data_IF_203095925101
#
_entry.id   IF_203095925101
#
_cell.length_a   1.000
_cell.length_b   1.000
_cell.length_c   1.000
_cell.angle_alpha   90.00
_cell.angle_beta   90.00
_cell.angle_gamma   90.00
#
_symmetry.space_group_name_H-M   'P 1'
#
loop_
_entity.id
_entity.type
_entity.pdbx_description
1 polymer ?
#
# COMPACT_ATOMS: atom_id res chain seq x y z
N UNK A 1 6.80 -13.22 -36.34
CA UNK A 1 7.79 -11.96 -36.17
C UNK A 1 8.19 -11.76 -35.16
N UNK A 2 9.21 -12.15 -34.51
CA UNK A 2 9.74 -11.81 -33.23
C UNK A 2 10.21 -10.80 -32.96
N UNK A 3 9.12 -10.25 -31.75
CA UNK A 3 10.05 -8.53 -31.30
C UNK A 3 11.56 -8.89 -30.68
N UNK A 4 12.34 -8.51 -31.06
CA UNK A 4 13.53 -8.80 -30.61
C UNK A 4 13.87 -7.80 -29.61
N UNK A 5 14.10 -8.78 -28.05
CA UNK A 5 14.84 -7.79 -26.58
C UNK A 5 15.75 -7.22 -26.88
N UNK A 6 16.09 -5.90 -26.99
CA UNK A 6 16.96 -4.77 -26.77
C UNK A 6 17.08 -4.91 -24.78
N UNK A 7 17.84 -5.63 -24.08
CA UNK A 7 18.25 -5.15 -22.84
C UNK A 7 18.72 -4.27 -23.41
N UNK A 8 18.05 -3.01 -22.85
CA UNK A 8 18.40 -1.70 -22.31
C UNK A 8 17.82 -2.16 -20.77
N UNK A 9 19.10 -1.79 -19.72
CA UNK A 9 18.59 -1.97 -17.97
C UNK A 9 18.26 -0.85 -17.24
N UNK A 10 16.85 -0.40 -18.14
CA UNK A 10 16.26 0.89 -17.62
C UNK A 10 14.62 -0.08 -16.96
N UNK A 11 14.49 1.11 -15.94
CA UNK A 11 13.35 0.63 -14.97
C UNK A 11 12.32 0.40 -15.77
N UNK A 12 11.66 0.48 -17.00
CA UNK A 12 10.85 0.18 -17.37
C UNK A 12 9.95 -1.13 -17.25
N UNK A 13 10.40 -2.46 -17.02
CA UNK A 13 10.71 -3.49 -17.26
C UNK A 13 9.75 -4.05 -15.80
N UNK A 14 9.14 -2.94 -15.18
CA UNK A 14 8.87 -3.31 -13.91
C UNK A 14 7.03 -2.97 -13.97
N UNK A 15 6.26 -3.93 -13.77
CA UNK A 15 4.49 -3.29 -13.29
C UNK A 15 4.53 -2.03 -11.81
N UNK A 16 3.79 -1.26 -11.82
CA UNK A 16 2.76 -0.58 -13.37
C UNK A 16 3.54 0.31 -13.72
N UNK A 17 3.32 0.35 -15.22
CA UNK A 17 3.85 1.34 -16.13
C UNK A 17 2.59 2.31 -17.06
N UNK A 18 3.02 3.39 -17.01
CA UNK A 18 2.02 4.20 -17.91
C UNK A 18 2.39 5.01 -19.26
N UNK A 19 1.92 4.58 -19.75
CA UNK A 19 2.13 5.58 -21.27
C UNK A 19 1.19 6.79 -21.42
N UNK A 20 2.21 8.16 -21.95
CA UNK A 20 1.48 9.41 -22.11
C UNK A 20 2.14 9.71 -22.28
N UNK A 21 1.25 10.78 -24.13
CA UNK A 21 2.35 11.56 -24.96
C UNK A 21 3.63 10.59 -24.79
N UNK A 22 3.46 9.74 -25.52
CA UNK A 22 4.22 8.78 -26.36
C UNK A 22 5.86 8.82 -25.34
N UNK A 23 5.76 8.70 -23.81
CA UNK A 23 6.48 8.30 -23.22
C UNK A 23 6.03 7.34 -21.99
N UNK A 24 7.13 6.87 -21.54
CA UNK A 24 6.82 5.26 -20.47
C UNK A 24 7.42 6.25 -19.39
N UNK A 25 6.03 5.96 -18.25
CA UNK A 25 6.45 5.87 -16.49
C UNK A 25 6.61 5.12 -16.13
N UNK A 26 7.49 4.78 -15.09
CA UNK A 26 7.37 3.27 -13.82
C UNK A 26 7.63 4.39 -12.94
N UNK A 27 7.17 3.01 -12.17
CA UNK A 27 7.16 3.11 -10.90
C UNK A 27 6.20 3.62 -9.87
N UNK A 28 5.17 3.00 -8.85
CA UNK A 28 3.95 3.07 -8.46
C UNK A 28 3.21 4.50 -7.77
N UNK A 29 4.72 4.68 -7.03
CA UNK A 29 4.59 6.13 -6.32
C UNK A 29 4.64 6.84 -7.16
N UNK A 30 5.29 7.25 -8.00
CA UNK A 30 5.62 8.64 -9.04
C UNK A 30 4.44 8.46 -10.16
N UNK A 31 3.77 7.41 -10.33
CA UNK A 31 2.99 6.87 -10.93
C UNK A 31 1.60 7.39 -10.66
N UNK A 32 1.44 7.55 -9.28
CA UNK A 32 -0.01 8.20 -8.79
C UNK A 32 0.53 9.61 -8.43
N UNK A 33 1.87 9.76 -7.81
CA UNK A 33 1.50 11.64 -8.24
C UNK A 33 1.35 12.31 -9.35
N UNK A 34 1.87 11.68 -10.68
CA UNK A 34 1.49 12.27 -12.09
C UNK A 34 0.53 11.91 -12.26
N UNK A 35 -0.42 10.88 -12.13
CA UNK A 35 -1.94 10.90 -12.14
C UNK A 35 -2.51 12.28 -11.56
N UNK A 36 -2.49 12.48 -10.26
CA UNK A 36 -3.08 13.21 -9.41
C UNK A 36 -2.52 14.88 -10.12
N UNK A 37 -1.52 15.61 -10.93
CA UNK A 37 -1.02 16.54 -11.05
C UNK A 37 -1.32 16.85 -12.45
N UNK A 38 -1.28 15.71 -13.24
CA UNK A 38 -1.53 16.03 -14.80
C UNK A 38 -3.12 15.67 -15.50
N UNK A 39 -3.63 14.48 -14.59
CA UNK A 39 -5.09 14.37 -14.77
C UNK A 39 -6.36 15.39 -14.27
N UNK A 40 -7.05 15.59 -14.70
CA UNK A 40 -8.46 16.70 -14.03
C UNK A 40 -9.10 15.06 -13.18
N UNK A 41 -10.13 15.89 -12.19
CA UNK A 41 -10.66 15.01 -11.14
C UNK A 41 -10.36 15.63 -9.87
N UNK A 42 -10.86 14.67 -8.20
CA UNK A 42 -11.08 15.22 -6.94
C UNK A 42 -9.72 15.18 -6.90
N UNK A 43 -9.14 15.99 -5.87
CA UNK A 43 -7.36 16.41 -5.33
C UNK A 43 -7.00 14.98 -4.76
N UNK A 44 -6.46 14.35 -4.70
CA UNK A 44 -5.70 13.38 -3.56
C UNK A 44 -4.99 14.24 -2.48
N UNK A 45 -4.39 15.57 -2.76
CA UNK A 45 -3.80 16.13 -2.01
C UNK A 45 -4.71 17.05 -1.29
N UNK A 46 -4.53 17.43 0.19
CA UNK A 46 -5.00 18.56 0.35
C UNK A 46 -4.15 19.87 0.61
N UNK A 47 -4.37 20.88 0.77
CA UNK A 47 -3.85 22.30 0.38
C UNK A 47 -3.00 22.40 1.38
N UNK A 48 -3.24 22.05 2.80
CA UNK A 48 -2.15 21.97 3.69
C UNK A 48 -1.27 21.78 4.25
N UNK A 49 0.08 22.68 4.34
CA UNK A 49 1.16 22.32 3.55
C UNK A 49 1.45 20.97 4.60
N UNK A 50 1.56 21.31 6.02
CA UNK A 50 1.89 20.48 6.87
C UNK A 50 1.75 19.10 6.86
N UNK A 51 0.39 18.39 6.01
CA UNK A 51 -0.13 17.81 5.59
C UNK A 51 0.45 17.15 4.42
N UNK A 52 0.91 18.21 2.91
CA UNK A 52 1.60 17.71 2.02
C UNK A 52 2.85 17.09 2.63
N UNK A 53 3.66 17.81 3.56
CA UNK A 53 4.71 17.33 4.08
C UNK A 53 4.70 16.16 4.85
N UNK A 54 3.40 15.61 5.76
CA UNK A 54 3.11 14.66 6.22
C UNK A 54 3.03 13.34 4.87
N UNK A 55 2.64 13.52 3.95
CA UNK A 55 2.10 12.98 3.05
C UNK A 55 3.58 12.35 2.52
N UNK A 56 4.47 13.75 2.22
CA UNK A 56 5.80 12.75 1.65
C UNK A 56 6.61 11.92 2.63
N UNK A 57 6.39 12.34 3.87
CA UNK A 57 6.90 11.35 4.78
C UNK A 57 6.34 10.06 4.80
N UNK A 58 4.88 10.12 4.48
CA UNK A 58 4.58 8.43 4.77
C UNK A 58 4.93 7.84 3.04
N UNK A 59 4.72 8.46 2.37
CA UNK A 59 4.98 7.97 0.84
C UNK A 59 7.06 7.53 0.64
N UNK A 60 7.80 8.20 1.62
CA UNK A 60 8.91 7.62 1.68
C UNK A 60 9.50 6.74 2.62
N UNK A 61 8.36 6.65 3.96
CA UNK A 61 8.51 4.97 4.68
C UNK A 61 7.35 4.03 4.12
N UNK A 62 6.55 3.95 3.11
CA UNK A 62 6.08 2.53 2.89
C UNK A 62 6.64 1.86 2.15
N UNK A 63 8.18 2.25 1.04
CA UNK A 63 8.88 0.85 0.97
C UNK A 63 9.02 0.12 2.26
N UNK A 64 9.65 0.83 3.34
CA UNK A 64 10.59 0.53 4.52
C UNK A 64 9.17 -0.84 5.14
N UNK A 65 7.61 -0.11 5.21
CA UNK A 65 6.98 -0.70 5.84
C UNK A 65 6.36 -2.13 5.88
N UNK A 66 6.53 -1.94 3.54
CA UNK A 66 6.22 -3.01 3.30
C UNK A 66 7.05 -3.89 2.86
N UNK A 67 8.41 -3.79 2.84
CA UNK A 67 9.24 -4.92 3.36
C UNK A 67 9.13 -5.33 4.39
N UNK A 68 9.34 -4.65 5.52
CA UNK A 68 9.59 -4.83 6.78
C UNK A 68 7.97 -6.14 6.94
N UNK A 69 6.84 -5.93 6.82
CA UNK A 69 5.79 -6.57 7.14
C UNK A 69 5.64 -8.04 6.08
N UNK A 70 6.15 -7.54 4.74
CA UNK A 70 6.20 -8.78 4.19
C UNK A 70 7.18 -9.75 4.58
N UNK A 71 8.32 -9.14 5.01
CA UNK A 71 9.38 -10.13 5.68
C UNK A 71 8.91 -11.57 6.26
N UNK A 72 7.89 -10.28 7.29
CA UNK A 72 7.18 -11.58 8.30
C UNK A 72 6.42 -12.40 8.00
N UNK A 73 5.42 -12.05 6.39
CA UNK A 73 5.06 -13.10 6.07
C UNK A 73 6.13 -14.50 5.44
N UNK A 74 6.59 -14.09 5.08
CA UNK A 74 7.70 -15.02 4.19
C UNK A 74 8.68 -15.90 4.79
N UNK A 75 8.69 -15.38 6.25
CA UNK A 75 9.18 -16.03 7.46
C UNK A 75 9.12 -17.63 7.79
N UNK A 76 9.71 -18.44 8.14
CA UNK A 76 9.18 -19.60 8.44
C UNK A 76 8.85 -20.15 9.59
N UNK A 77 9.17 -18.71 10.73
CA UNK A 77 8.52 -18.50 12.24
C UNK A 77 7.28 -18.35 12.22
N UNK A 78 6.65 -19.11 12.79
CA UNK A 78 4.75 -19.09 13.40
C UNK A 78 4.97 -17.95 14.20
N UNK A 79 5.64 -16.81 14.22
CA UNK A 79 5.77 -15.07 14.65
C UNK A 79 6.13 -14.32 13.55
N UNK A 80 5.59 -13.07 14.42
CA UNK A 80 5.99 -11.91 13.45
C UNK A 80 7.30 -10.97 14.00
N UNK A 81 8.14 -10.37 13.37
CA UNK A 81 9.26 -10.12 13.82
C UNK A 81 8.93 -8.79 14.68
N UNK A 82 9.72 -8.58 15.80
CA UNK A 82 9.25 -6.90 16.57
C UNK A 82 9.49 -6.06 15.57
N UNK A 83 10.39 -5.68 14.59
CA UNK A 83 10.38 -4.97 13.48
C UNK A 83 8.90 -4.58 12.79
N UNK A 84 8.49 -5.81 12.50
CA UNK A 84 6.70 -5.83 11.81
C UNK A 84 6.01 -5.51 12.68
N UNK A 85 6.09 -5.51 14.20
CA UNK A 85 5.28 -4.94 15.16
C UNK A 85 5.28 -3.63 14.68
N UNK A 86 6.87 -3.10 15.06
CA UNK A 86 6.94 -1.51 15.34
C UNK A 86 6.48 -0.97 13.78
N UNK A 87 6.91 -1.29 12.76
CA UNK A 87 6.39 -0.76 11.91
C UNK A 87 4.85 -0.95 11.38
N UNK A 88 3.79 -1.64 12.38
CA UNK A 88 2.74 -1.73 12.19
C UNK A 88 1.70 -0.88 13.32
N UNK A 89 2.52 -0.29 14.48
CA UNK A 89 2.29 0.45 15.38
C UNK A 89 2.68 1.92 14.79
N UNK A 90 3.79 2.00 14.17
CA UNK A 90 3.81 3.04 13.26
C UNK A 90 2.71 3.75 12.87
N UNK A 91 2.02 2.82 12.17
CA UNK A 91 1.11 3.33 11.36
C UNK A 91 -0.27 3.74 11.52
N UNK A 92 -0.30 2.94 12.58
CA UNK A 92 -1.49 3.55 13.86
C UNK A 92 -0.96 5.14 14.56
N UNK A 93 -0.01 4.97 14.82
CA UNK A 93 0.62 6.05 15.30
C UNK A 93 0.21 7.39 13.83
N UNK A 94 0.69 7.06 12.68
CA UNK A 94 0.60 7.93 11.76
C UNK A 94 -0.94 8.28 11.52
N UNK A 95 -1.98 7.31 11.70
CA UNK A 95 -3.01 7.46 11.45
C UNK A 95 -3.81 8.56 12.84
N UNK A 96 -3.28 8.61 13.65
CA UNK A 96 -3.33 9.56 14.69
C UNK A 96 -2.95 11.07 14.91
N UNK A 97 -2.19 11.13 13.86
CA UNK A 97 -1.93 12.43 13.61
C UNK A 97 -2.53 13.61 13.44
N UNK A 98 -3.80 13.41 12.67
CA UNK A 98 -4.44 14.25 12.22
C UNK A 98 -6.10 13.81 12.89
N UNK A 99 -6.59 14.40 13.65
CA UNK A 99 -7.80 13.78 14.55
C UNK A 99 -9.29 14.05 13.95
N UNK A 100 -9.06 15.02 12.65
CA UNK A 100 -10.40 15.33 11.75
C UNK A 100 -10.94 14.67 10.67
N UNK A 101 -10.46 13.31 10.81
CA UNK A 101 -10.91 12.34 9.76
C UNK A 101 -10.50 10.75 10.48
N UNK A 102 -10.56 9.72 9.27
CA UNK A 102 -10.20 8.63 9.63
C UNK A 102 -8.99 8.30 8.65
N UNK A 103 -8.26 8.98 7.56
CA UNK A 103 -7.55 8.67 6.66
C UNK A 103 -6.07 9.30 7.08
N UNK A 104 -4.89 8.92 6.27
CA UNK A 104 -3.45 9.54 7.19
C UNK A 104 -3.79 11.03 7.12
N UNK A 105 -4.26 11.86 6.25
CA UNK A 105 -4.49 13.65 6.71
C UNK A 105 -5.70 14.22 6.69
N UNK A 106 -6.76 13.41 7.57
CA UNK A 106 -7.42 13.45 8.53
C UNK A 106 -8.58 13.24 7.27
N UNK A 107 -9.47 14.00 7.03
CA UNK A 107 -11.10 13.83 6.62
C UNK A 107 -11.05 13.38 5.28
N UNK A 108 -9.75 13.33 4.18
CA UNK A 108 -10.06 12.92 2.74
C UNK A 108 -8.83 12.01 2.56
N UNK A 109 -9.31 10.94 1.73
CA UNK A 109 -9.21 10.10 1.12
C UNK A 109 -7.20 10.89 0.21
N UNK A 110 -6.81 10.08 0.55
CA UNK A 110 -5.53 10.88 0.00
C UNK A 110 -4.44 9.57 -1.30
N UNK A 111 -3.22 10.35 -1.88
CA UNK A 111 -2.41 9.34 -2.66
C UNK A 111 -1.84 8.70 -0.96
N UNK A 112 -1.48 9.08 -0.24
CA UNK A 112 -1.22 8.21 1.04
C UNK A 112 -1.46 6.93 1.25
N UNK A 113 -3.17 7.09 1.46
CA UNK A 113 -3.76 5.96 1.72
C UNK A 113 -3.81 4.81 0.52
N UNK A 114 -3.79 5.23 -0.71
CA UNK A 114 -3.13 4.75 -1.86
C UNK A 114 -2.25 3.78 -1.73
N UNK A 115 -0.91 4.84 -1.17
CA UNK A 115 -0.07 3.77 -1.19
C UNK A 115 0.16 2.47 -0.25
N UNK A 116 -1.22 2.58 0.88
CA UNK A 116 -0.84 1.30 1.98
C UNK A 116 -2.17 0.79 1.75
N UNK A 117 -3.28 1.28 1.27
CA UNK A 117 -4.10 0.04 1.40
C UNK A 117 -3.99 -0.98 0.59
N UNK A 118 -3.20 -1.30 -0.64
CA UNK A 118 -3.40 -2.91 -1.56
C UNK A 118 -1.94 -3.78 -0.17
N UNK A 119 -1.52 -2.92 0.23
CA UNK A 119 -0.35 -3.96 1.23
C UNK A 119 -0.76 -3.94 2.69
N UNK A 120 -1.86 -3.19 3.42
CA UNK A 120 -2.62 -3.61 4.44
C UNK A 120 -3.41 -4.26 4.59
N UNK A 121 -4.51 -4.73 3.47
CA UNK A 121 -5.27 -5.38 2.96
C UNK A 121 -4.89 -7.17 2.47
N UNK A 122 -3.54 -7.01 2.11
CA UNK A 122 -2.73 -8.15 2.10
C UNK A 122 -2.71 -8.61 3.56
N UNK A 123 -1.56 -8.05 3.83
CA UNK A 123 -1.09 -8.02 5.20
C UNK A 123 -2.10 -9.08 6.58
N UNK A 124 -3.48 -8.17 6.19
CA UNK A 124 -4.71 -8.86 6.99
C UNK A 124 -4.97 -9.94 6.99
N UNK A 125 -4.89 -10.22 5.81
CA UNK A 125 -5.29 -12.01 5.19
C UNK A 125 -4.26 -12.57 5.38
N UNK A 126 -2.83 -12.16 5.30
CA UNK A 126 -1.71 -13.18 5.11
C UNK A 126 -1.11 -13.13 6.94
N UNK A 127 -1.03 -12.18 7.27
CA UNK A 127 -0.29 -12.74 8.88
C UNK A 127 -1.41 -13.28 9.80
N UNK A 128 -2.97 -13.13 9.18
CA UNK A 128 -3.95 -13.92 10.42
C UNK A 128 -3.90 -15.23 9.90
N UNK A 129 -3.67 -15.81 8.70
CA UNK A 129 -3.77 -16.74 8.09
C UNK A 129 -3.03 -17.93 8.84
N UNK A 130 -1.12 -17.29 8.25
CA UNK A 130 0.39 -17.68 7.91
C UNK A 130 0.55 -17.73 9.19
N UNK A 131 0.08 -16.54 10.12
CA UNK A 131 0.94 -16.26 11.20
C UNK A 131 0.33 -16.10 12.85
N UNK A 132 -1.23 -16.73 12.46
CA UNK A 132 -2.22 -16.28 13.30
C UNK A 132 -1.87 -14.85 14.41
N UNK A 133 -1.70 -13.63 13.37
CA UNK A 133 -1.55 -12.76 13.57
C UNK A 133 -2.14 -11.60 13.10
N UNK A 134 -3.39 -11.07 14.13
CA UNK A 134 -3.86 -10.37 13.55
C UNK A 134 -3.36 -8.74 14.16
N UNK A 135 -3.37 -7.76 12.91
CA UNK A 135 -3.15 -6.70 12.54
C UNK A 135 -3.77 -5.55 13.26
N UNK A 136 -4.71 -5.74 13.52
CA UNK A 136 -6.57 -4.80 14.16
C UNK A 136 -5.92 -4.94 15.27
N UNK A 137 -5.44 -6.14 16.45
CA UNK A 137 -5.54 -5.92 17.78
C UNK A 137 -4.98 -4.75 18.16
N UNK A 138 -5.44 -3.91 19.03
CA UNK A 138 -4.59 -2.86 19.71
C UNK A 138 -4.69 -1.87 18.67
N UNK A 139 -4.66 -1.67 17.57
CA UNK A 139 -4.69 -0.95 16.77
C UNK A 139 -6.33 -0.26 16.31
N UNK A 140 -6.86 0.77 17.40
CA UNK A 140 -8.05 1.08 16.78
C UNK A 140 -8.37 2.21 15.46
N UNK A 141 -6.95 3.41 15.10
CA UNK A 141 -7.42 3.76 14.14
C UNK A 141 -7.33 3.13 12.81
N UNK A 142 -6.35 2.32 12.97
CA UNK A 142 -6.03 1.52 11.65
C UNK A 142 -7.44 0.49 11.52
N UNK A 143 -8.52 0.16 12.94
CA UNK A 143 -9.75 -0.59 12.04
C UNK A 143 -10.32 0.42 11.54
N UNK A 144 -10.56 1.62 11.95
CA UNK A 144 -11.53 2.69 11.47
C UNK A 144 -10.88 2.78 10.16
N UNK A 145 -9.90 3.30 9.96
CA UNK A 145 -8.94 3.38 8.55
C UNK A 145 -9.62 2.13 7.38
N UNK A 146 -9.12 0.88 8.01
CA UNK A 146 -9.79 -0.38 7.04
C UNK A 146 -11.30 0.30 6.92
N UNK A 147 -11.99 0.57 7.75
CA UNK A 147 -13.32 0.25 7.43
C UNK A 147 -14.15 1.29 6.22
N UNK A 148 -13.79 2.59 6.63
CA UNK A 148 -13.64 3.50 5.69
C UNK A 148 -13.18 3.78 4.31
N UNK A 149 -11.85 2.98 3.96
CA UNK A 149 -11.62 2.32 2.86
C UNK A 149 -12.52 1.63 2.19
N UNK A 150 -12.92 0.48 3.12
CA UNK A 150 -14.05 -0.61 2.15
C UNK A 150 -14.89 0.23 1.82
N UNK A 151 -16.11 1.22 2.22
CA UNK A 151 -16.57 2.30 1.78
C UNK A 151 -16.42 2.45 0.46
N UNK A 152 -15.03 3.11 0.03
CA UNK A 152 -14.87 3.99 -0.97
C UNK A 152 -15.05 2.79 -2.34
N UNK A 153 -15.93 3.02 -3.12
CA UNK A 153 -16.24 2.11 -4.86
C UNK A 153 -15.70 1.85 -5.50
N UNK A 154 -14.45 2.96 -5.77
CA UNK A 154 -12.92 2.91 -6.38
C UNK A 154 -12.46 1.82 -5.66
N UNK A 155 -11.83 1.87 -4.62
CA UNK A 155 -11.12 1.10 -3.69
C UNK A 155 -11.64 -0.43 -3.85
N UNK A 156 -13.07 -0.49 -3.72
CA UNK A 156 -13.46 -1.77 -3.54
C UNK A 156 -13.20 -2.43 -5.03
N UNK A 157 -13.55 -2.18 -5.60
CA UNK A 157 -13.59 -2.60 -7.57
C UNK A 157 -12.26 -3.14 -7.69
N UNK A 158 -11.26 -3.04 -6.92
CA UNK A 158 -9.78 -3.17 -7.47
C UNK A 158 -9.24 -4.61 -6.40
N UNK A 159 -10.25 -5.03 -5.46
CA UNK A 159 -9.99 -5.82 -4.38
C UNK A 159 -10.19 -6.96 -5.34
N UNK A 160 -9.55 -8.05 -4.90
CA UNK A 160 -9.32 -9.53 -4.83
C UNK A 160 -10.13 -10.43 -3.99
N UNK A 161 -10.54 -11.65 -4.41
CA UNK A 161 -10.86 -12.63 -3.53
C UNK A 161 -9.76 -13.30 -2.51
N UNK A 162 -9.87 -13.12 -1.24
CA UNK A 162 -8.99 -13.24 0.01
C UNK A 162 -8.36 -14.84 -0.26
N UNK A 163 -9.14 -16.19 -1.16
CA UNK A 163 -8.74 -17.00 -0.82
C UNK A 163 -7.87 -17.35 -1.98
N UNK A 164 -8.08 -17.14 -2.98
CA UNK A 164 -7.57 -16.90 -4.38
C UNK A 164 -5.78 -16.17 -4.07
N UNK A 165 -5.77 -14.94 -3.44
CA UNK A 165 -4.77 -14.04 -3.30
C UNK A 165 -4.09 -14.78 -2.25
N UNK A 166 -4.57 -15.54 -1.05
CA UNK A 166 -3.76 -16.25 -0.17
C UNK A 166 -3.33 -17.97 -1.12
N UNK A 167 -3.97 -18.35 -1.42
CA UNK A 167 -3.34 -19.47 -2.86
C UNK A 167 -2.58 -19.24 -3.14
N UNK A 168 -2.55 -18.05 -3.93
CA UNK A 168 -1.22 -17.79 -5.08
C UNK A 168 -0.53 -17.38 -4.14
N UNK A 169 -0.16 -16.53 -3.07
CA UNK A 169 0.64 -16.13 -2.64
C UNK A 169 1.35 -17.30 -2.23
N UNK A 170 0.92 -18.42 -1.05
CA UNK A 170 1.75 -19.70 -0.55
C UNK A 170 1.97 -20.39 -1.78
N UNK A 171 1.52 -20.32 -2.91
CA UNK A 171 1.84 -21.33 -4.44
C UNK A 171 3.75 -20.82 -4.60
N UNK A 172 3.39 -19.18 -4.82
CA UNK A 172 4.44 -18.63 -5.50
C UNK A 172 5.37 -18.66 -4.61
N UNK A 173 5.68 -18.45 -3.30
CA UNK A 173 6.81 -18.53 -2.18
C UNK A 173 6.90 -19.67 -1.64
N UNK A 174 6.89 -21.05 -1.94
CA UNK A 174 6.81 -22.35 -1.05
C UNK A 174 6.00 -22.56 0.49
N UNK A 175 5.15 -21.90 0.64
CA UNK A 175 4.38 -21.76 1.88
C UNK A 175 3.31 -22.34 1.80
N UNK A 176 3.31 -23.20 0.99
CA UNK A 176 2.14 -24.19 0.79
C UNK A 176 2.26 -25.65 1.34
#
# INVERSE_FOLDING_TARGET
MGINETRDGSSFLRVPSLEHNNQVKGGSLNLIKFINTHFGGPTLLPDDPEKQTFAEELLSYSDYFTKTVFASVLSKEDYISNDAVAALDKLEESLSKFEDGPFFLGQGFSLADIAYAPFVERYLIFLNDMKKYDITKGRPKLILWIKELNKIEAYTATKRDPQELLTRTKRKFGLA
#
